data_IF_485567375624
#
_entry.id   IF_485567375624
#
_cell.length_a   1.000
_cell.length_b   1.000
_cell.length_c   1.000
_cell.angle_alpha   90.00
_cell.angle_beta   90.00
_cell.angle_gamma   90.00
#
_symmetry.space_group_name_H-M   'P 1'
#
loop_
_entity.id
_entity.type
_entity.pdbx_description
1 polymer ?
#
# COMPACT_ATOMS: atom_id res chain seq x y z
N UNK A 1 22.22 36.59 26.96
CA UNK A 1 20.86 36.86 26.15
C UNK A 1 20.23 37.78 26.15
N UNK A 2 19.28 38.75 25.74
CA UNK A 2 18.28 39.47 26.31
C UNK A 2 16.92 38.55 25.88
N UNK A 3 15.95 39.27 26.63
CA UNK A 3 14.54 38.71 26.82
C UNK A 3 13.78 38.39 25.65
N UNK A 4 13.77 39.17 24.28
CA UNK A 4 13.35 39.04 22.82
C UNK A 4 14.48 38.10 22.55
N UNK A 5 15.37 38.03 22.33
CA UNK A 5 16.29 36.89 21.77
C UNK A 5 15.69 35.74 22.13
N UNK A 6 16.29 35.48 23.37
CA UNK A 6 15.59 34.03 24.25
C UNK A 6 14.19 33.38 24.14
N UNK A 7 13.33 34.35 23.68
CA UNK A 7 11.93 34.07 23.22
C UNK A 7 12.16 33.39 21.71
N UNK A 8 12.47 34.66 20.55
CA UNK A 8 12.51 34.04 19.32
C UNK A 8 13.56 32.54 19.35
N UNK A 9 14.38 32.41 19.97
CA UNK A 9 15.28 31.04 20.19
C UNK A 9 13.96 30.14 20.58
N UNK A 10 13.55 30.34 21.50
CA UNK A 10 12.60 29.22 22.19
C UNK A 10 11.74 28.75 20.89
N UNK A 11 11.16 29.90 19.98
CA UNK A 11 10.05 29.61 19.17
C UNK A 11 10.49 29.31 17.77
N UNK A 12 11.69 29.76 17.57
CA UNK A 12 12.37 29.15 16.33
C UNK A 12 12.62 27.20 16.75
N UNK A 13 12.80 27.19 17.87
CA UNK A 13 13.59 25.54 18.33
C UNK A 13 11.88 24.68 18.93
N UNK A 14 11.14 25.13 19.23
CA UNK A 14 9.88 24.84 19.11
C UNK A 14 9.07 24.44 17.31
N UNK A 15 9.12 25.48 16.84
CA UNK A 15 8.61 25.52 15.72
C UNK A 15 7.41 26.07 15.63
N UNK A 16 7.15 27.32 16.84
CA UNK A 16 5.81 27.91 16.86
C UNK A 16 6.11 29.56 16.84
N UNK A 17 4.80 30.21 16.46
CA UNK A 17 4.81 31.46 16.56
C UNK A 17 4.14 32.15 17.91
N UNK A 18 3.47 31.78 18.58
CA UNK A 18 2.79 31.97 20.19
C UNK A 18 3.13 31.23 21.28
N UNK A 19 3.00 31.98 22.45
CA UNK A 19 2.56 30.83 23.75
C UNK A 19 2.17 29.82 24.24
N UNK A 20 0.81 30.23 23.32
CA UNK A 20 0.04 29.10 23.52
C UNK A 20 0.23 27.67 23.01
N UNK A 21 0.93 28.21 21.22
CA UNK A 21 1.63 26.77 20.81
C UNK A 21 2.74 26.31 21.51
N UNK A 22 3.27 27.09 22.15
CA UNK A 22 4.69 26.47 22.92
C UNK A 22 3.81 25.78 23.93
N UNK A 23 3.15 26.28 25.01
CA UNK A 23 2.33 25.32 26.04
C UNK A 23 1.52 24.44 25.55
N UNK A 24 0.79 23.94 24.42
CA UNK A 24 0.17 23.11 23.58
C UNK A 24 1.08 21.83 23.60
N UNK A 25 2.08 22.19 22.77
CA UNK A 25 2.88 21.28 22.66
C UNK A 25 4.05 21.01 23.53
N UNK A 26 4.39 21.38 24.93
CA UNK A 26 5.08 20.86 25.64
C UNK A 26 4.16 21.27 26.82
N UNK A 27 3.83 20.40 27.59
CA UNK A 27 2.80 19.94 29.09
C UNK A 27 3.46 21.16 30.08
N UNK A 28 4.72 20.57 29.91
CA UNK A 28 5.68 21.03 31.27
C UNK A 28 5.70 22.51 31.29
N UNK A 29 5.69 23.23 30.19
CA UNK A 29 5.80 24.96 29.59
C UNK A 29 4.25 25.09 30.38
N UNK A 30 3.43 24.52 31.03
CA UNK A 30 2.10 24.80 30.82
C UNK A 30 1.68 26.05 32.79
N UNK A 31 2.84 25.13 33.42
CA UNK A 31 2.84 26.25 34.59
C UNK A 31 3.66 27.09 34.59
N UNK A 32 4.44 27.82 33.67
CA UNK A 32 5.52 28.62 33.80
C UNK A 32 4.83 30.03 33.38
N UNK A 33 5.18 30.82 33.98
CA UNK A 33 4.77 31.89 33.40
C UNK A 33 5.76 32.92 32.80
N UNK A 34 5.17 33.13 31.51
CA UNK A 34 6.09 33.89 30.50
C UNK A 34 6.52 34.84 30.30
N UNK A 35 5.95 35.44 31.48
CA UNK A 35 6.44 37.09 31.65
C UNK A 35 8.26 37.59 31.81
N UNK A 36 7.92 36.29 32.38
CA UNK A 36 9.50 36.42 33.25
C UNK A 36 10.46 35.21 32.47
N UNK A 37 12.16 36.64 32.31
CA UNK A 37 12.57 36.00 31.56
C UNK A 37 13.42 34.51 32.13
N UNK A 38 13.36 34.12 33.44
CA UNK A 38 13.64 32.70 33.67
C UNK A 38 13.08 31.35 33.45
N UNK A 39 11.41 31.68 33.43
CA UNK A 39 10.71 30.58 32.81
C UNK A 39 10.60 30.93 31.26
N UNK A 40 11.64 31.86 30.48
CA UNK A 40 12.01 31.21 29.21
C UNK A 40 13.52 30.67 29.06
N UNK A 41 14.20 31.03 29.76
CA UNK A 41 15.36 30.07 30.06
C UNK A 41 15.12 28.88 30.07
N UNK A 42 14.36 28.51 31.40
CA UNK A 42 13.83 27.01 31.00
C UNK A 42 12.83 26.13 30.14
N UNK A 43 11.98 27.33 29.65
CA UNK A 43 11.52 26.70 28.15
C UNK A 43 12.86 26.48 26.91
N UNK A 44 13.82 27.11 27.31
CA UNK A 44 14.55 27.08 26.33
C UNK A 44 15.46 25.40 26.32
N UNK A 45 15.61 25.15 27.41
CA UNK A 45 16.17 24.03 28.28
C UNK A 45 15.56 22.79 28.22
N UNK A 46 13.84 23.00 28.46
CA UNK A 46 12.81 22.14 28.19
C UNK A 46 13.07 21.33 26.74
N UNK A 47 12.94 22.41 25.73
CA UNK A 47 12.49 22.38 24.21
C UNK A 47 13.70 21.93 23.49
N UNK A 48 15.12 21.81 24.15
CA UNK A 48 16.73 21.49 23.37
C UNK A 48 16.27 19.56 23.93
N UNK A 49 16.05 19.62 25.50
CA UNK A 49 16.12 18.27 25.49
C UNK A 49 15.61 17.25 24.85
N UNK A 50 13.89 17.96 24.58
CA UNK A 50 13.01 17.08 23.86
C UNK A 50 13.88 17.03 22.48
N UNK A 51 14.05 18.09 21.91
CA UNK A 51 14.61 17.51 20.21
C UNK A 51 15.95 16.76 20.36
N UNK A 52 16.60 16.96 21.70
CA UNK A 52 18.12 15.68 21.39
C UNK A 52 17.26 14.53 21.75
N UNK A 53 16.15 14.42 22.43
CA UNK A 53 16.03 12.66 22.49
C UNK A 53 14.85 12.61 21.52
N UNK A 54 14.45 13.35 20.55
CA UNK A 54 13.88 12.62 19.80
C UNK A 54 14.57 12.54 18.33
N UNK A 55 16.01 13.12 18.47
CA UNK A 55 17.12 12.90 17.56
C UNK A 55 17.26 11.57 17.71
N UNK A 56 17.84 11.23 19.29
CA UNK A 56 18.55 10.22 19.43
C UNK A 56 17.19 8.90 19.52
N UNK A 57 16.12 8.95 19.54
CA UNK A 57 15.40 7.92 18.82
C UNK A 57 14.63 8.32 17.65
N UNK A 58 15.18 8.90 16.75
CA UNK A 58 15.60 8.87 15.09
C UNK A 58 16.53 7.62 14.88
N UNK A 59 18.07 8.43 15.41
CA UNK A 59 18.90 7.66 15.53
C UNK A 59 18.71 5.85 15.61
N UNK A 60 18.39 5.99 16.68
CA UNK A 60 18.12 4.56 17.48
C UNK A 60 16.58 4.51 18.05
N UNK A 61 15.99 3.64 16.95
CA UNK A 61 14.21 3.73 17.41
C UNK A 61 14.29 2.48 18.49
N UNK A 62 13.43 2.45 19.08
CA UNK A 62 12.87 1.12 20.14
C UNK A 62 12.73 0.11 19.03
N UNK A 63 13.06 -1.50 19.57
CA UNK A 63 13.26 -2.33 18.55
C UNK A 63 11.76 -2.97 18.72
N UNK A 64 10.69 -2.71 19.17
CA UNK A 64 9.20 -2.67 18.88
C UNK A 64 9.19 -1.81 17.64
N UNK A 65 9.24 -0.81 17.13
CA UNK A 65 9.19 -0.19 16.01
C UNK A 65 9.60 -0.85 15.21
N UNK A 66 11.37 -0.74 15.37
CA UNK A 66 11.96 -1.66 14.06
C UNK A 66 11.22 -3.09 13.56
N UNK A 67 10.84 -4.07 14.52
CA UNK A 67 9.68 -4.89 14.33
C UNK A 67 8.63 -4.84 13.73
N UNK A 68 7.91 -4.18 14.06
CA UNK A 68 6.36 -3.86 13.27
C UNK A 68 6.67 -3.03 11.82
N UNK A 69 8.07 -2.25 11.54
CA UNK A 69 8.00 -2.00 10.11
C UNK A 69 8.50 -3.20 9.30
N UNK A 70 9.61 -3.67 9.87
CA UNK A 70 10.06 -5.23 9.14
C UNK A 70 8.60 -6.56 8.74
N UNK A 71 7.73 -6.01 9.71
CA UNK A 71 6.65 -7.21 9.96
C UNK A 71 5.80 -6.61 8.58
N UNK A 72 5.62 -4.95 8.37
CA UNK A 72 4.63 -4.67 7.22
C UNK A 72 5.55 -4.33 5.92
N UNK A 73 6.74 -4.37 5.86
CA UNK A 73 7.78 -4.43 4.91
C UNK A 73 7.77 -6.43 4.33
N UNK A 74 7.46 -7.43 5.15
CA UNK A 74 7.25 -8.34 5.18
C UNK A 74 6.37 -9.01 4.43
N UNK A 75 5.18 -8.49 5.20
CA UNK A 75 3.48 -8.77 4.95
C UNK A 75 3.09 -7.77 3.28
N UNK A 76 3.47 -6.93 3.37
CA UNK A 76 3.52 -5.87 2.13
C UNK A 76 4.41 -6.54 0.59
N UNK A 77 5.37 -7.71 0.85
CA UNK A 77 5.83 -8.37 -0.16
C UNK A 77 5.66 -9.59 -0.33
N UNK A 78 4.43 -10.18 1.00
CA UNK A 78 4.28 -11.16 0.26
C UNK A 78 2.60 -11.23 0.19
N UNK A 79 2.42 -9.85 -0.16
CA UNK A 79 0.78 -9.85 -0.47
C UNK A 79 1.01 -9.56 -2.10
N UNK A 80 2.27 -8.63 -2.23
CA UNK A 80 2.44 -8.23 -3.54
C UNK A 80 2.76 -9.63 -4.29
N UNK A 81 3.33 -10.64 -4.25
CA UNK A 81 3.76 -12.17 -4.18
C UNK A 81 2.50 -12.63 -4.90
N UNK A 82 1.63 -12.88 -3.70
CA UNK A 82 -0.14 -13.32 -3.94
C UNK A 82 -0.74 -12.79 -4.67
N UNK A 83 -0.51 -11.44 -4.75
CA UNK A 83 -1.39 -10.50 -6.38
C UNK A 83 -0.74 -11.38 -7.55
N UNK A 84 0.41 -11.09 -7.51
CA UNK A 84 1.20 -11.39 -8.85
C UNK A 84 1.00 -13.01 -9.26
N UNK A 85 0.71 -13.90 -7.90
CA UNK A 85 0.73 -15.44 -8.67
C UNK A 85 -0.92 -15.74 -9.29
N UNK A 86 -1.44 -14.94 -8.46
CA UNK A 86 -3.43 -14.77 -8.74
C UNK A 86 -3.54 -14.22 -9.94
N UNK A 87 -2.27 -13.37 -10.81
CA UNK A 87 -2.61 -12.31 -12.05
C UNK A 87 -2.23 -13.21 -12.71
N UNK A 88 -1.23 -14.49 -12.65
CA UNK A 88 -1.01 -15.33 -13.80
C UNK A 88 -1.75 -16.44 -13.87
N UNK A 89 -2.46 -17.02 -13.02
CA UNK A 89 -3.54 -17.83 -12.75
C UNK A 89 -4.72 -17.40 -13.61
N UNK A 90 -4.76 -16.32 -13.45
CA UNK A 90 -6.14 -15.90 -13.68
C UNK A 90 -5.69 -15.27 -15.58
N UNK A 91 -4.85 -15.03 -15.80
CA UNK A 91 -4.06 -14.98 -17.68
C UNK A 91 -3.89 -16.35 -17.91
N UNK A 92 -4.02 -17.59 -17.25
CA UNK A 92 -3.88 -19.00 -17.64
C UNK A 92 -4.96 -19.49 -18.11
N UNK A 93 -6.19 -19.10 -17.29
CA UNK A 93 -7.92 -19.78 -17.45
C UNK A 93 -8.21 -18.67 -18.49
N UNK A 94 -7.63 -17.59 -18.58
CA UNK A 94 -8.03 -17.04 -20.19
C UNK A 94 -7.87 -17.60 -20.91
N UNK A 95 -6.51 -18.45 -21.32
CA UNK A 95 -5.99 -19.08 -22.14
C UNK A 95 -6.73 -20.64 -22.39
N UNK A 96 -6.89 -21.47 -21.27
CA UNK A 96 -7.23 -22.20 -21.28
C UNK A 96 -9.31 -22.16 -21.80
N UNK A 97 -9.76 -21.12 -21.43
CA UNK A 97 -10.87 -21.08 -22.21
C UNK A 97 -11.36 -20.54 -23.45
N UNK A 98 -10.19 -19.78 -23.46
CA UNK A 98 -9.99 -20.00 -25.09
C UNK A 98 -9.84 -21.15 -25.80
N UNK A 99 -9.09 -22.11 -25.53
CA UNK A 99 -8.46 -23.06 -26.16
C UNK A 99 -9.69 -23.86 -26.59
N UNK A 100 -10.78 -23.93 -25.13
CA UNK A 100 -11.75 -24.74 -24.88
C UNK A 100 -13.19 -24.72 -25.82
N UNK A 101 -12.73 -23.00 -26.08
CA UNK A 101 -14.03 -22.29 -26.98
C UNK A 101 -13.81 -22.99 -28.52
N UNK A 102 -12.16 -22.51 -28.77
CA UNK A 102 -11.52 -23.19 -30.25
C UNK A 102 -11.97 -24.39 -30.77
N UNK A 103 -11.71 -25.28 -29.99
CA UNK A 103 -12.36 -27.24 -29.28
C UNK A 103 -13.30 -27.37 -29.81
N UNK A 104 -14.18 -26.81 -28.91
CA UNK A 104 -16.00 -26.16 -29.51
C UNK A 104 -16.12 -26.15 -30.58
N UNK A 105 -15.32 -24.91 -31.10
CA UNK A 105 -15.66 -24.99 -32.52
C UNK A 105 -15.82 -25.86 -33.42
N UNK A 106 -14.56 -26.73 -33.31
CA UNK A 106 -14.05 -27.37 -34.37
C UNK A 106 -14.70 -28.72 -34.30
N UNK A 107 -14.99 -29.48 -33.33
CA UNK A 107 -15.84 -30.36 -33.26
C UNK A 107 -17.74 -29.79 -33.07
N UNK A 108 -17.77 -29.00 -33.19
CA UNK A 108 -19.30 -28.67 -33.93
C UNK A 108 -18.94 -28.45 -35.61
N UNK A 109 -17.87 -28.16 -35.91
CA UNK A 109 -17.69 -28.33 -37.46
C UNK A 109 -17.69 -29.74 -38.38
N UNK A 110 -16.66 -30.45 -37.60
CA UNK A 110 -17.04 -31.73 -37.83
C UNK A 110 -18.25 -32.57 -37.57
N UNK A 111 -18.85 -32.56 -36.48
CA UNK A 111 -20.60 -32.88 -36.90
C UNK A 111 -21.20 -32.26 -37.78
N UNK A 112 -20.87 -30.78 -38.08
CA UNK A 112 -21.67 -30.46 -39.50
C UNK A 112 -21.07 -31.02 -40.39
N UNK A 113 -20.17 -31.47 -40.77
CA UNK A 113 -19.12 -31.70 -41.87
C UNK A 113 -19.60 -33.70 -41.77
N UNK A 114 -19.88 -34.34 -40.77
CA UNK A 114 -20.01 -35.57 -40.63
C UNK A 114 -21.69 -35.84 -40.98
N UNK A 115 -22.55 -35.43 -40.93
CA UNK A 115 -23.99 -35.03 -40.88
C UNK A 115 -24.16 -34.80 -42.69
N UNK A 116 -23.48 -34.22 -42.99
CA UNK A 116 -23.42 -33.68 -44.53
C UNK A 116 -23.33 -34.90 -45.03
N UNK A 117 -22.00 -35.94 -45.25
CA UNK A 117 -21.24 -37.19 -45.85
C UNK A 117 -22.56 -38.13 -45.59
N UNK A 118 -23.05 -38.31 -43.95
CA UNK A 118 -24.45 -39.29 -43.87
C UNK A 118 -25.47 -39.12 -44.71
N UNK A 119 -25.99 -37.76 -44.57
CA UNK A 119 -26.82 -37.31 -45.58
C UNK A 119 -26.96 -37.34 -47.14
N UNK A 120 -25.85 -37.67 -47.54
CA UNK A 120 -25.10 -37.89 -48.69
C UNK A 120 -25.40 -39.19 -49.49
N UNK A 121 -24.48 -39.78 -48.60
CA UNK A 121 -24.29 -41.07 -49.00
C UNK A 121 -26.25 -42.04 -49.14
N UNK A 122 -26.59 -41.90 -47.49
CA UNK A 122 -28.38 -42.12 -47.92
C UNK A 122 -28.97 -41.79 -49.22
N UNK A 123 -28.62 -40.49 -49.52
CA UNK A 123 -29.12 -40.08 -50.89
C UNK A 123 -28.74 -40.63 -52.39
N UNK A 124 -27.41 -41.10 -51.91
CA UNK A 124 -27.08 -42.06 -52.88
C UNK A 124 -27.49 -43.46 -53.13
N UNK A 125 -27.63 -43.89 -51.93
CA UNK A 125 -27.97 -45.35 -51.32
C UNK A 125 -29.71 -45.58 -51.90
N UNK A 126 -30.57 -44.83 -51.79
CA UNK A 126 -31.77 -44.55 -51.78
C UNK A 126 -32.03 -44.50 -53.21
N UNK A 127 -31.05 -43.62 -54.25
CA UNK A 127 -31.30 -43.56 -55.25
C UNK A 127 -31.00 -44.91 -56.20
N UNK A 128 -29.76 -45.60 -55.63
CA UNK A 128 -29.17 -46.78 -55.85
C UNK A 128 -29.92 -48.23 -55.99
N UNK A 129 -31.11 -47.69 -55.08
CA UNK A 129 -32.32 -48.87 -54.80
C UNK A 129 -33.85 -48.91 -56.14
N UNK A 130 -33.73 -47.72 -56.47
CA UNK A 130 -34.82 -47.16 -57.07
C UNK A 130 -34.81 -47.77 -58.68
N UNK A 131 -33.30 -47.75 -59.37
CA UNK A 131 -32.80 -47.68 -60.45
C UNK A 131 -32.48 -49.84 -60.88
#
# INVERSE_FOLDING_TARGET
MKHAELKAQVYKLAEVSTIQQLKAKHESLKALDMRRKVSWQEALVVVKTQQDEFRNWLANPPDEYKELFSEIDSTSQEYDRKLAEANQVAAELITIASDLEELAKDHQGEADSLKREVGAAQRISKRAELN
#
